data_IF_123935930419
#
_entry.id   IF_123935930419
#
_cell.length_a   1.000
_cell.length_b   1.000
_cell.length_c   1.000
_cell.angle_alpha   90.00
_cell.angle_beta   90.00
_cell.angle_gamma   90.00
#
_symmetry.space_group_name_H-M   'P 1'
#
loop_
_entity.id
_entity.type
_entity.pdbx_description
1 polymer ?
#
# COMPACT_ATOMS: atom_id res chain seq x y z
N UNK A 1 -17.15 -1.57 3.09
CA UNK A 1 -18.66 -1.56 3.09
C UNK A 1 -19.00 -0.72 4.25
N UNK A 2 -18.86 -0.22 5.18
CA UNK A 2 -19.27 0.78 6.08
C UNK A 2 -20.09 1.88 6.01
N UNK A 3 -19.04 2.86 4.90
CA UNK A 3 -18.92 4.40 4.18
C UNK A 3 -21.24 3.91 3.61
N UNK A 4 -20.82 2.66 2.04
CA UNK A 4 -21.80 2.50 1.47
C UNK A 4 -23.40 2.30 2.34
N UNK A 5 -22.90 1.81 3.80
CA UNK A 5 -23.78 1.31 4.71
C UNK A 5 -24.43 2.42 5.24
N UNK A 6 -24.18 3.41 5.54
CA UNK A 6 -24.35 4.62 5.99
C UNK A 6 -24.96 5.43 5.09
N UNK A 7 -24.80 5.94 3.84
CA UNK A 7 -25.28 6.19 2.61
C UNK A 7 -26.68 5.89 2.22
N UNK A 8 -26.82 4.30 2.06
CA UNK A 8 -27.92 3.66 1.49
C UNK A 8 -28.83 3.77 3.27
N UNK A 9 -28.38 3.82 4.13
CA UNK A 9 -29.66 4.28 5.32
C UNK A 9 -30.19 5.31 4.96
N UNK A 10 -29.60 6.27 4.60
CA UNK A 10 -30.24 7.94 4.30
C UNK A 10 -31.07 7.99 3.23
N UNK A 11 -30.98 7.04 1.97
CA UNK A 11 -31.59 6.89 0.82
C UNK A 11 -32.60 5.90 0.71
N UNK A 12 -33.05 5.10 1.67
CA UNK A 12 -33.81 3.80 1.58
C UNK A 12 -35.02 4.62 2.35
N UNK A 13 -35.44 5.49 2.69
CA UNK A 13 -36.95 5.94 3.86
C UNK A 13 -37.29 6.69 2.87
N UNK A 14 -37.07 6.91 1.44
CA UNK A 14 -38.09 7.76 1.15
C UNK A 14 -38.61 7.06 -0.81
N UNK A 15 -39.27 6.01 -0.61
CA UNK A 15 -39.99 5.58 -1.40
C UNK A 15 -40.77 4.64 -0.58
N UNK A 16 -42.63 5.17 -0.28
CA UNK A 16 -43.56 4.64 -0.05
C UNK A 16 -44.79 5.67 0.14
N UNK A 17 -45.19 6.24 -0.71
CA UNK A 17 -46.35 7.46 -1.05
C UNK A 17 -47.19 7.05 -1.91
N UNK A 18 -48.20 6.16 -1.35
CA UNK A 18 -49.37 5.58 -1.80
C UNK A 18 -50.16 7.03 -1.14
N UNK A 19 -51.50 6.97 -2.78
CA UNK A 19 -52.53 7.82 -2.13
C UNK A 19 -53.58 7.38 -1.74
N UNK A 20 -54.24 8.25 -0.88
CA UNK A 20 -55.81 8.00 -0.55
C UNK A 20 -56.28 9.21 0.01
N UNK A 21 -57.10 9.76 -0.42
CA UNK A 21 -58.51 10.26 0.12
C UNK A 21 -58.21 11.23 1.37
N UNK A 22 -58.98 12.05 1.73
CA UNK A 22 -60.66 12.42 2.35
C UNK A 22 -60.62 12.28 3.82
N UNK A 23 -60.67 13.98 4.08
CA UNK A 23 -61.54 14.46 4.81
C UNK A 23 -62.07 14.72 6.57
N UNK A 24 -61.58 15.69 6.88
CA UNK A 24 -62.53 15.98 8.11
C UNK A 24 -61.73 16.65 9.48
N UNK A 25 -62.41 17.96 9.21
CA UNK A 25 -62.10 18.29 11.20
C UNK A 25 -60.95 17.99 12.27
N UNK A 26 -60.68 18.86 13.02
CA UNK A 26 -60.03 18.85 14.26
C UNK A 26 -59.73 20.05 14.81
N UNK A 27 -60.00 20.79 15.65
CA UNK A 27 -59.77 21.95 16.61
C UNK A 27 -58.78 21.83 17.60
N UNK A 28 -57.93 22.38 17.91
CA UNK A 28 -57.68 22.95 18.74
C UNK A 28 -56.56 22.46 19.92
N UNK A 29 -55.36 22.59 20.02
CA UNK A 29 -54.61 22.08 20.53
C UNK A 29 -52.99 23.08 21.39
N UNK A 30 -53.27 23.93 22.13
CA UNK A 30 -52.59 24.85 22.98
C UNK A 30 -51.26 24.00 23.51
N UNK A 31 -50.22 24.68 22.99
CA UNK A 31 -48.95 24.39 23.91
C UNK A 31 -48.29 25.67 24.61
N UNK A 32 -48.03 25.93 25.58
CA UNK A 32 -47.70 26.95 26.46
C UNK A 32 -46.33 27.04 26.21
N UNK A 33 -45.16 27.46 25.96
CA UNK A 33 -43.85 27.99 25.95
C UNK A 33 -44.02 28.51 27.44
N UNK A 34 -42.69 28.36 28.39
CA UNK A 34 -42.41 28.62 29.50
C UNK A 34 -41.45 29.81 29.19
N UNK A 35 -41.61 30.80 29.54
CA UNK A 35 -40.40 31.64 29.31
C UNK A 35 -40.00 32.27 30.65
N UNK A 36 -38.31 31.93 30.54
CA UNK A 36 -37.34 32.59 31.28
C UNK A 36 -36.03 33.29 30.60
N UNK A 37 -36.40 34.74 30.61
CA UNK A 37 -36.39 35.95 31.57
C UNK A 37 -34.99 35.81 32.47
N UNK A 38 -33.80 36.43 31.51
CA UNK A 38 -32.47 36.82 31.83
C UNK A 38 -32.07 37.85 31.11
N UNK A 39 -32.02 39.07 32.03
CA UNK A 39 -31.72 40.23 31.41
C UNK A 39 -30.13 40.75 31.29
N UNK A 40 -30.43 41.64 30.36
CA UNK A 40 -29.24 42.75 29.49
C UNK A 40 -28.41 43.18 31.03
N UNK A 41 -27.38 43.33 31.26
CA UNK A 41 -26.60 44.27 31.63
C UNK A 41 -25.37 44.59 30.95
N UNK A 42 -25.33 45.98 30.50
CA UNK A 42 -24.46 46.65 29.92
C UNK A 42 -23.32 46.75 31.35
N UNK A 43 -21.88 46.73 30.64
CA UNK A 43 -21.05 47.46 31.07
C UNK A 43 -19.71 47.62 30.26
N UNK A 44 -19.62 48.59 29.32
CA UNK A 44 -18.51 48.92 28.07
C UNK A 44 -17.53 49.59 29.77
N UNK A 45 -16.43 49.27 29.78
CA UNK A 45 -15.23 49.87 29.46
C UNK A 45 -13.70 49.74 28.90
N UNK A 46 -13.70 50.60 28.30
CA UNK A 46 -12.15 50.93 27.53
C UNK A 46 -10.98 50.58 28.95
N UNK A 47 -9.66 49.98 28.45
CA UNK A 47 -8.45 50.09 28.57
C UNK A 47 -7.39 49.39 27.57
N UNK A 48 -6.52 50.34 27.78
CA UNK A 48 -5.71 50.04 26.80
C UNK A 48 -4.29 49.91 27.80
N UNK A 49 -3.70 48.42 28.16
CA UNK A 49 -2.27 49.02 28.77
C UNK A 49 -1.40 48.17 28.13
N UNK A 50 0.12 48.56 27.50
CA UNK A 50 1.16 47.66 27.03
C UNK A 50 1.70 46.92 28.79
N UNK A 51 2.22 45.84 28.72
CA UNK A 51 3.26 45.32 29.30
C UNK A 51 3.59 44.23 28.74
N UNK A 52 4.98 43.71 28.49
CA UNK A 52 6.15 43.45 28.52
C UNK A 52 6.05 41.82 28.86
N UNK A 53 7.33 41.32 28.03
CA UNK A 53 7.99 40.01 27.81
C UNK A 53 8.60 39.58 29.55
N UNK A 54 7.89 38.39 29.30
CA UNK A 54 8.10 37.57 30.44
C UNK A 54 8.77 36.22 29.82
N UNK A 55 9.71 35.39 29.82
CA UNK A 55 10.62 34.61 29.67
C UNK A 55 9.94 33.53 29.83
N UNK A 56 9.55 32.52 29.02
CA UNK A 56 8.75 30.97 28.90
C UNK A 56 10.53 29.83 28.56
N UNK A 57 10.84 29.83 29.86
CA UNK A 57 11.67 28.31 29.88
C UNK A 57 11.45 27.85 29.13
N UNK A 58 12.34 27.08 27.77
CA UNK A 58 12.27 26.17 27.27
C UNK A 58 13.02 24.65 28.23
N UNK A 59 12.04 23.64 28.08
CA UNK A 59 12.31 22.61 28.87
C UNK A 59 13.25 21.56 27.68
N UNK A 60 14.92 21.49 27.91
CA UNK A 60 15.51 21.48 27.14
C UNK A 60 15.64 19.59 27.69
N UNK A 61 15.12 18.44 26.94
CA UNK A 61 15.43 17.26 27.81
C UNK A 61 16.78 16.61 27.02
N UNK A 62 17.59 16.45 28.17
CA UNK A 62 18.85 16.42 28.29
C UNK A 62 19.51 14.81 27.12
N UNK A 63 19.45 15.09 25.72
CA UNK A 63 19.88 14.35 24.80
C UNK A 63 20.81 15.04 23.70
N UNK A 64 21.24 16.00 24.42
CA UNK A 64 22.40 16.63 23.40
C UNK A 64 23.69 16.06 23.55
N UNK A 65 24.02 15.34 24.65
CA UNK A 65 25.12 14.91 24.91
C UNK A 65 25.52 13.15 24.10
N UNK A 66 24.21 12.73 24.05
CA UNK A 66 24.66 11.35 23.36
C UNK A 66 25.24 11.60 21.90
N UNK A 67 25.51 12.22 21.23
CA UNK A 67 26.28 12.40 19.77
C UNK A 67 27.65 12.69 19.69
N UNK A 68 28.27 13.71 21.12
CA UNK A 68 29.46 14.00 21.50
C UNK A 68 30.38 12.41 21.20
N UNK A 69 30.47 12.21 19.50
CA UNK A 69 31.64 10.95 19.58
C UNK A 69 32.60 11.34 18.47
N UNK A 70 33.16 12.54 19.21
CA UNK A 70 34.53 13.53 18.37
C UNK A 70 35.52 13.44 19.49
N UNK A 71 36.44 12.42 19.09
CA UNK A 71 37.67 11.99 19.68
C UNK A 71 37.72 10.87 20.48
N UNK A 72 37.40 10.07 19.92
CA UNK A 72 37.38 8.28 20.44
C UNK A 72 39.21 8.11 20.03
N UNK A 73 40.33 8.13 20.88
CA UNK A 73 41.59 7.88 20.19
C UNK A 73 42.02 5.87 20.39
N UNK A 74 42.06 6.09 18.99
CA UNK A 74 41.91 4.66 18.74
C UNK A 74 42.81 4.07 18.85
N UNK A 75 44.63 4.70 19.53
CA UNK A 75 45.41 4.02 20.53
C UNK A 75 45.09 3.19 21.44
N UNK A 76 43.69 3.97 22.23
CA UNK A 76 43.02 2.48 23.33
C UNK A 76 42.29 1.44 23.18
N UNK A 77 42.05 1.59 21.97
CA UNK A 77 41.19 0.07 21.76
C UNK A 77 41.87 -1.37 21.38
N UNK A 78 41.41 -2.19 22.54
CA UNK A 78 42.42 -2.92 22.83
C UNK A 78 41.81 -4.45 21.54
N UNK A 79 42.62 -4.72 20.62
CA UNK A 79 42.42 -5.67 19.71
C UNK A 79 42.19 -7.23 20.45
N UNK A 80 40.83 -7.32 20.11
CA UNK A 80 40.43 -8.89 20.47
C UNK A 80 41.06 -9.62 19.76
N UNK A 81 41.48 -10.21 20.16
CA UNK A 81 42.53 -11.38 19.33
C UNK A 81 42.02 -12.44 18.49
N UNK A 82 42.53 -12.89 17.64
CA UNK A 82 42.49 -13.83 16.08
C UNK A 82 42.22 -14.79 17.44
N UNK A 83 41.59 -16.19 16.51
CA UNK A 83 41.80 -17.77 17.49
C UNK A 83 43.02 -18.22 16.46
N UNK A 84 44.03 -18.84 17.66
CA UNK A 84 44.86 -19.45 17.21
C UNK A 84 44.16 -20.85 16.98
N UNK A 85 45.33 -21.71 16.03
CA UNK A 85 44.94 -22.75 15.49
C UNK A 85 45.78 -23.72 16.34
N UNK A 86 44.49 -24.88 17.19
CA UNK A 86 45.00 -25.82 18.09
C UNK A 86 44.33 -26.83 17.05
N UNK A 87 45.27 -27.19 16.49
CA UNK A 87 45.35 -29.11 16.33
C UNK A 87 46.02 -29.60 17.42
N UNK A 88 45.38 -30.47 18.37
CA UNK A 88 45.05 -31.87 18.23
C UNK A 88 44.39 -33.18 19.49
N UNK A 89 44.37 -33.70 18.57
CA UNK A 89 43.86 -35.50 19.41
C UNK A 89 43.43 -35.14 20.73
N UNK A 90 42.04 -36.08 20.66
CA UNK A 90 42.05 -36.91 21.86
C UNK A 90 40.78 -37.60 21.51
N UNK A 91 41.52 -39.39 21.37
CA UNK A 91 39.94 -40.46 21.32
C UNK A 91 39.21 -40.53 22.11
N UNK A 92 38.38 -41.66 21.85
CA UNK A 92 37.42 -42.68 22.71
C UNK A 92 36.74 -42.45 23.77
N UNK A 93 35.61 -42.41 23.93
CA UNK A 93 34.77 -43.48 24.99
C UNK A 93 33.12 -43.53 24.72
N UNK A 94 32.57 -44.70 23.56
CA UNK A 94 31.59 -45.01 23.76
C UNK A 94 31.10 -45.36 25.12
N UNK A 95 29.82 -45.29 25.51
CA UNK A 95 29.05 -46.16 26.26
C UNK A 95 28.22 -46.86 25.48
N UNK A 96 28.37 -48.08 25.20
CA UNK A 96 26.82 -48.84 24.92
C UNK A 96 26.34 -49.46 26.34
N UNK A 97 25.01 -49.04 26.22
CA UNK A 97 23.70 -49.31 26.95
C UNK A 97 22.63 -48.88 27.26
N UNK A 98 21.70 -49.32 26.29
CA UNK A 98 20.56 -50.34 26.63
C UNK A 98 19.66 -50.37 25.05
N UNK A 99 19.71 -51.80 25.10
CA UNK A 99 18.74 -52.26 24.59
C UNK A 99 17.38 -52.66 24.99
N UNK A 100 16.15 -52.14 25.08
CA UNK A 100 14.70 -52.41 25.03
C UNK A 100 14.12 -52.57 24.29
N UNK A 101 14.32 -54.10 24.09
CA UNK A 101 13.23 -54.89 23.42
C UNK A 101 11.40 -54.74 24.21
N UNK A 102 10.86 -53.92 23.74
CA UNK A 102 9.31 -54.52 24.08
C UNK A 102 8.71 -54.78 23.31
N UNK A 103 7.36 -55.84 23.66
CA UNK A 103 7.04 -56.58 22.69
C UNK A 103 6.21 -56.21 21.55
N UNK A 104 5.22 -56.83 20.12
CA UNK A 104 4.29 -56.79 19.58
C UNK A 104 2.97 -56.98 20.18
N UNK A 105 2.54 -55.61 19.92
CA UNK A 105 0.75 -56.18 20.76
C UNK A 105 0.30 -55.92 19.59
N UNK A 106 -0.14 -56.83 17.99
CA UNK A 106 -0.91 -56.67 16.88
C UNK A 106 -2.38 -56.75 18.10
N UNK A 107 -3.17 -55.79 17.68
CA UNK A 107 -5.01 -55.79 17.62
C UNK A 107 -5.38 -55.30 16.23
N UNK A 108 -6.29 -56.16 15.50
CA UNK A 108 -7.99 -55.84 15.38
C UNK A 108 -8.12 -54.68 14.37
N UNK A 109 -7.75 -55.43 13.05
CA UNK A 109 -9.05 -55.69 12.13
C UNK A 109 -10.47 -54.85 12.41
N UNK A 110 -10.82 -53.50 12.05
CA UNK A 110 -11.99 -52.85 11.81
C UNK A 110 -12.18 -52.83 9.75
N UNK A 111 -12.66 -53.70 9.01
CA UNK A 111 -13.18 -53.63 7.82
C UNK A 111 -14.43 -52.61 7.91
N UNK A 112 -15.05 -51.57 7.07
CA UNK A 112 -15.87 -51.10 7.10
C UNK A 112 -16.00 -50.96 5.55
N UNK A 113 -17.45 -51.83 5.14
CA UNK A 113 -17.84 -51.95 3.71
C UNK A 113 -18.32 -50.80 3.50
N UNK A 114 -18.15 -50.19 2.09
CA UNK A 114 -19.09 -49.57 0.79
C UNK A 114 -20.04 -48.70 1.55
N UNK A 115 -19.48 -47.04 0.68
CA UNK A 115 -20.78 -46.07 0.64
C UNK A 115 -19.99 -45.43 -1.04
N UNK A 116 -20.45 -46.25 -2.08
CA UNK A 116 -20.89 -45.60 -3.36
C UNK A 116 -20.37 -44.39 -4.34
N UNK A 117 -19.24 -44.51 -4.97
CA UNK A 117 -18.90 -43.33 -5.93
C UNK A 117 -20.21 -43.48 -7.05
N UNK A 118 -21.26 -42.38 -7.15
CA UNK A 118 -21.76 -42.29 -8.68
C UNK A 118 -20.25 -42.25 -9.86
N UNK A 119 -20.51 -42.74 -11.13
CA UNK A 119 -19.95 -41.85 -12.26
C UNK A 119 -20.89 -41.35 -12.73
N UNK A 120 -20.17 -40.09 -12.48
CA UNK A 120 -20.54 -38.56 -14.22
C UNK A 120 -19.92 -39.14 -14.95
N UNK A 121 -20.78 -39.30 -15.81
CA UNK A 121 -20.91 -39.41 -17.43
C UNK A 121 -20.00 -38.20 -17.95
N UNK A 122 -19.02 -37.90 -18.58
CA UNK A 122 -18.15 -37.09 -19.27
C UNK A 122 -18.79 -37.40 -20.96
N UNK A 123 -19.46 -36.76 -21.41
CA UNK A 123 -19.66 -36.86 -22.84
C UNK A 123 -18.41 -36.13 -23.58
N UNK A 124 -17.60 -37.07 -23.80
CA UNK A 124 -16.62 -36.90 -25.12
C UNK A 124 -17.60 -36.07 -26.37
N UNK A 125 -17.62 -35.61 -26.70
CA UNK A 125 -17.71 -35.36 -28.15
C UNK A 125 -15.97 -35.06 -29.01
N UNK A 126 -16.13 -35.72 -30.02
CA UNK A 126 -15.26 -35.95 -31.11
C UNK A 126 -15.69 -34.75 -32.44
N UNK A 127 -14.52 -34.30 -32.21
CA UNK A 127 -14.81 -33.21 -33.53
C UNK A 127 -13.32 -33.24 -34.11
N UNK A 128 -13.36 -33.09 -35.70
CA UNK A 128 -12.21 -33.92 -36.58
C UNK A 128 -11.43 -33.41 -36.86
N UNK A 129 -10.10 -33.65 -36.95
CA UNK A 129 -8.80 -33.38 -37.27
C UNK A 129 -9.18 -33.88 -38.84
N UNK A 130 -8.46 -32.88 -39.68
CA UNK A 130 -8.19 -33.57 -41.27
C UNK A 130 -6.55 -33.32 -41.11
N UNK A 131 -6.43 -34.47 -41.33
CA UNK A 131 -5.17 -34.63 -42.20
C UNK A 131 -4.66 -34.27 -43.65
N UNK A 132 -3.83 -33.43 -43.21
CA UNK A 132 -2.74 -32.84 -44.98
C UNK A 132 -1.61 -33.17 -44.61
N UNK A 133 -0.95 -34.21 -45.48
CA UNK A 133 0.54 -34.40 -45.76
C UNK A 133 0.82 -33.52 -46.73
N UNK A 134 2.06 -32.74 -46.59
CA UNK A 134 3.22 -32.50 -47.31
C UNK A 134 4.45 -32.84 -46.94
N UNK A 135 4.99 -33.50 -47.98
CA UNK A 135 6.77 -34.09 -47.36
C UNK A 135 7.37 -32.65 -47.22
N UNK A 136 8.60 -32.86 -46.07
CA UNK A 136 9.39 -31.45 -46.91
C UNK A 136 10.62 -32.37 -46.75
N UNK A 137 11.62 -31.96 -47.50
CA UNK A 137 12.23 -32.34 -48.04
C UNK A 137 14.12 -32.45 -46.91
N UNK A 138 14.96 -33.11 -46.79
CA UNK A 138 16.10 -33.31 -46.02
C UNK A 138 17.01 -32.99 -46.73
N UNK A 139 17.67 -31.84 -45.86
CA UNK A 139 19.06 -31.49 -46.48
C UNK A 139 19.46 -30.92 -45.13
N UNK A 140 20.38 -30.30 -44.80
CA UNK A 140 21.91 -30.99 -44.77
C UNK A 140 22.82 -30.90 -43.40
N UNK A 141 23.59 -31.73 -43.12
CA UNK A 141 24.53 -31.93 -41.80
C UNK A 141 25.22 -30.40 -41.24
N UNK A 142 24.99 -29.86 -40.26
CA UNK A 142 25.87 -28.93 -40.00
C UNK A 142 26.64 -29.33 -38.51
N UNK A 143 27.78 -29.84 -38.86
CA UNK A 143 28.34 -29.69 -37.45
C UNK A 143 28.31 -28.32 -36.89
N UNK A 144 28.18 -28.52 -35.19
CA UNK A 144 28.15 -27.18 -34.66
C UNK A 144 29.25 -27.94 -33.51
N UNK A 145 30.48 -27.37 -33.24
CA UNK A 145 31.48 -27.69 -32.68
C UNK A 145 31.41 -26.92 -31.04
N UNK A 146 31.32 -28.06 -29.68
CA UNK A 146 30.95 -28.06 -28.36
C UNK A 146 32.18 -27.10 -27.93
N UNK A 147 30.96 -25.55 -28.07
CA UNK A 147 32.05 -24.30 -26.79
C UNK A 147 31.48 -25.01 -25.43
N UNK A 148 32.54 -24.83 -24.59
CA UNK A 148 32.33 -24.83 -23.15
C UNK A 148 31.56 -23.87 -22.75
N UNK A 149 30.24 -23.97 -22.21
CA UNK A 149 29.26 -23.09 -21.47
C UNK A 149 29.64 -23.35 -19.74
N UNK A 150 30.48 -21.93 -19.78
CA UNK A 150 30.82 -21.24 -18.81
C UNK A 150 29.57 -21.40 -17.94
N UNK A 151 29.48 -22.28 -16.84
CA UNK A 151 28.48 -21.80 -15.70
C UNK A 151 28.48 -20.58 -15.10
N UNK A 152 28.32 -19.83 -15.68
CA UNK A 152 27.92 -18.20 -15.27
C UNK A 152 26.81 -18.07 -14.25
N UNK A 153 26.25 -18.01 -12.99
CA UNK A 153 25.81 -18.11 -12.27
C UNK A 153 25.16 -16.86 -12.60
N UNK A 154 23.38 -16.73 -12.71
CA UNK A 154 22.48 -15.80 -13.23
C UNK A 154 22.38 -14.76 -12.40
N UNK A 155 23.52 -13.66 -12.41
CA UNK A 155 23.31 -12.65 -11.84
C UNK A 155 22.54 -11.86 -11.98
N UNK A 156 21.34 -11.52 -10.62
CA UNK A 156 20.25 -11.23 -11.09
C UNK A 156 20.54 -9.31 -10.75
N UNK A 157 21.13 -8.90 -11.99
CA UNK A 157 20.65 -7.36 -12.40
C UNK A 157 19.82 -7.18 -12.79
N UNK A 158 18.66 -7.22 -11.82
CA UNK A 158 17.18 -6.24 -12.47
C UNK A 158 17.71 -4.74 -11.88
N UNK A 159 17.81 -4.00 -13.27
CA UNK A 159 17.86 -2.92 -13.17
C UNK A 159 16.12 -2.65 -13.60
N UNK A 160 15.92 -2.55 -12.79
CA UNK A 160 14.43 -1.67 -12.76
C UNK A 160 14.61 -0.45 -12.61
N UNK A 161 14.72 0.29 -14.01
CA UNK A 161 15.49 1.79 -13.67
C UNK A 161 13.35 2.26 -13.93
N UNK A 162 12.55 1.52 -13.12
CA UNK A 162 11.29 2.74 -13.10
C UNK A 162 11.59 3.83 -12.24
N UNK A 163 11.07 4.63 -13.23
CA UNK A 163 11.37 6.18 -13.00
C UNK A 163 9.61 7.08 -12.08
N UNK A 164 9.50 7.69 -11.23
CA UNK A 164 8.39 8.33 -10.64
C UNK A 164 9.06 9.94 -10.98
N UNK A 165 7.50 10.22 -11.89
CA UNK A 165 7.70 11.73 -12.01
C UNK A 165 6.91 12.21 -10.97
N UNK A 166 7.17 13.56 -10.44
CA UNK A 166 6.29 14.14 -9.54
C UNK A 166 4.57 14.19 -9.77
N UNK A 167 3.68 13.82 -9.13
CA UNK A 167 2.69 14.07 -8.93
C UNK A 167 1.63 14.94 -9.21
N UNK A 168 2.33 16.23 -9.08
CA UNK A 168 1.98 17.99 -8.78
C UNK A 168 1.69 17.96 -10.06
N UNK A 169 2.42 17.26 -11.62
CA UNK A 169 2.11 17.60 -12.73
C UNK A 169 1.03 17.08 -13.54
N UNK A 170 0.21 16.15 -12.57
CA UNK A 170 -0.74 15.64 -12.86
C UNK A 170 -1.97 16.57 -12.52
N UNK A 171 -2.01 17.59 -11.29
CA UNK A 171 -2.97 18.77 -11.03
C UNK A 171 -3.16 19.18 -12.11
N UNK A 172 -4.47 19.40 -12.01
CA UNK A 172 -5.22 20.95 -12.85
C UNK A 172 -4.18 22.08 -12.81
N UNK A 173 -4.95 22.72 -13.23
CA UNK A 173 -4.17 24.25 -13.50
C UNK A 173 -4.94 25.45 -11.93
N UNK A 174 -6.35 24.67 -12.61
CA UNK A 174 -7.22 25.45 -10.79
C UNK A 174 -6.42 25.49 -9.76
N UNK A 175 -5.84 24.47 -9.13
CA UNK A 175 -4.92 23.84 -8.18
C UNK A 175 -4.00 25.56 -7.48
N UNK A 176 -3.43 26.28 -8.82
CA UNK A 176 -3.15 27.47 -8.84
C UNK A 176 -3.38 28.52 -8.82
N UNK A 177 -4.43 28.54 -8.42
CA UNK A 177 -5.53 29.95 -8.20
C UNK A 177 -5.15 31.21 -9.03
N UNK A 178 -4.98 30.74 -10.30
CA UNK A 178 -4.58 32.11 -11.34
C UNK A 178 -5.98 33.16 -11.27
N UNK A 179 -5.28 34.29 -12.22
CA UNK A 179 -6.44 35.22 -12.45
C UNK A 179 -7.64 34.56 -13.34
N UNK A 180 -8.61 34.98 -13.44
CA UNK A 180 -9.87 34.37 -14.29
C UNK A 180 -9.24 34.07 -15.93
N UNK A 181 -8.56 35.19 -16.61
CA UNK A 181 -8.57 35.56 -17.96
C UNK A 181 -6.96 34.80 -17.81
N UNK A 182 -5.90 34.19 -16.93
CA UNK A 182 -4.87 34.11 -17.11
C UNK A 182 -5.45 32.06 -17.20
N UNK A 183 -6.09 31.82 -16.24
CA UNK A 183 -7.27 30.43 -16.89
C UNK A 183 -7.60 29.93 -17.69
N UNK A 184 -8.59 30.79 -17.86
CA UNK A 184 -9.53 30.63 -19.25
C UNK A 184 -8.72 30.69 -20.36
N UNK A 185 -7.49 31.45 -20.29
CA UNK A 185 -7.31 31.30 -21.69
C UNK A 185 -6.07 30.43 -22.08
N UNK A 186 -5.95 29.98 -20.45
CA UNK A 186 -4.93 28.36 -20.80
C UNK A 186 -5.66 27.22 -20.94
N UNK A 187 -6.89 27.27 -20.74
CA UNK A 187 -7.87 26.45 -20.84
C UNK A 187 -8.25 25.95 -22.22
N UNK A 188 -8.75 27.46 -22.51
CA UNK A 188 -9.03 27.34 -24.26
C UNK A 188 -8.40 26.91 -24.98
N UNK A 189 -7.28 26.74 -24.70
CA UNK A 189 -5.87 26.03 -25.74
C UNK A 189 -5.94 24.47 -25.30
N UNK A 190 -6.73 24.29 -24.43
CA UNK A 190 -6.71 22.93 -24.30
C UNK A 190 -6.02 22.17 -23.58
N UNK A 191 -5.03 23.20 -22.73
CA UNK A 191 -4.14 22.69 -21.84
C UNK A 191 -4.55 22.79 -20.49
N UNK A 192 -4.72 21.60 -19.51
CA UNK A 192 -5.16 21.48 -18.27
C UNK A 192 -4.84 21.22 -16.97
N UNK A 193 -3.46 21.00 -17.45
CA UNK A 193 -2.61 20.11 -16.31
C UNK A 193 -1.06 21.16 -15.89
N UNK A 194 -0.57 20.86 -14.41
CA UNK A 194 0.69 21.60 -14.59
C UNK A 194 1.40 21.31 -15.31
N UNK A 195 1.92 19.76 -16.03
CA UNK A 195 2.30 19.58 -16.92
C UNK A 195 2.67 20.14 -17.84
N UNK A 196 1.31 20.29 -18.51
CA UNK A 196 1.05 21.44 -19.62
C UNK A 196 1.57 22.61 -19.58
N UNK A 197 1.53 23.43 -18.34
CA UNK A 197 1.75 24.73 -18.06
C UNK A 197 3.87 24.86 -18.04
N UNK A 198 4.64 23.71 -17.63
CA UNK A 198 5.55 23.45 -17.74
C UNK A 198 6.24 23.62 -18.91
N UNK A 199 5.60 22.38 -19.88
CA UNK A 199 6.32 22.88 -21.49
C UNK A 199 5.97 23.87 -21.75
N UNK A 200 4.77 24.28 -21.62
CA UNK A 200 4.24 25.79 -22.00
C UNK A 200 5.03 26.90 -21.74
N UNK A 201 5.95 26.78 -20.89
CA UNK A 201 6.79 27.87 -20.17
C UNK A 201 8.17 27.27 -21.12
N UNK A 202 8.76 26.23 -20.79
CA UNK A 202 9.99 26.09 -21.49
C UNK A 202 9.98 26.09 -23.13
N UNK A 203 8.73 26.05 -23.86
CA UNK A 203 8.98 26.72 -25.47
C UNK A 203 9.12 27.49 -25.46
N UNK A 204 9.16 28.47 -24.58
CA UNK A 204 9.88 29.80 -24.59
C UNK A 204 9.24 30.43 -25.77
N UNK A 205 8.69 30.08 -26.74
CA UNK A 205 7.88 30.97 -27.67
C UNK A 205 6.17 30.51 -27.62
N UNK A 206 5.41 31.25 -26.66
CA UNK A 206 3.89 30.70 -26.70
C UNK A 206 3.12 31.60 -26.61
N UNK A 207 2.76 32.25 -28.01
CA UNK A 207 1.71 33.14 -27.62
C UNK A 207 0.18 32.50 -27.56
N UNK A 208 -0.34 32.44 -26.69
CA UNK A 208 -2.45 32.74 -26.50
C UNK A 208 -2.77 33.81 -27.07
N UNK A 209 -3.46 34.15 -27.54
CA UNK A 209 -4.44 35.15 -27.80
C UNK A 209 -4.98 35.95 -26.37
N UNK A 210 -4.76 37.11 -26.05
CA UNK A 210 -5.71 36.75 -24.92
C UNK A 210 -4.68 37.01 -23.33
N UNK A 211 -3.68 36.89 -23.67
CA UNK A 211 -2.74 36.90 -22.23
C UNK A 211 -1.42 37.82 -22.98
N UNK A 212 -1.28 38.71 -22.05
CA UNK A 212 -0.25 39.16 -22.15
C UNK A 212 0.84 39.00 -21.23
N UNK A 213 1.83 39.81 -21.39
CA UNK A 213 3.33 39.41 -20.67
C UNK A 213 3.12 38.94 -18.93
N UNK A 214 2.03 40.02 -18.28
CA UNK A 214 1.96 40.18 -16.91
C UNK A 214 1.33 38.61 -16.77
N UNK A 215 0.16 38.03 -17.31
CA UNK A 215 -0.08 37.10 -17.37
C UNK A 215 0.86 35.48 -17.39
N UNK A 216 1.82 35.87 -17.82
CA UNK A 216 2.92 34.50 -18.18
C UNK A 216 3.17 34.59 -16.72
N UNK A 217 4.12 35.93 -16.35
CA UNK A 217 4.92 36.33 -14.80
C UNK A 217 3.98 36.32 -13.80
N UNK A 218 2.73 36.30 -13.81
CA UNK A 218 1.58 35.70 -12.58
C UNK A 218 1.59 33.95 -12.74
N UNK A 219 1.92 33.33 -13.78
CA UNK A 219 1.82 32.15 -13.79
C UNK A 219 3.00 31.29 -13.23
N UNK A 220 4.54 32.42 -14.38
CA UNK A 220 5.73 31.78 -13.42
C UNK A 220 5.84 31.89 -12.03
N UNK A 221 5.11 32.89 -11.52
CA UNK A 221 5.24 32.94 -10.05
C UNK A 221 4.94 32.28 -8.89
N UNK A 222 3.80 31.70 -9.38
CA UNK A 222 2.82 30.86 -8.87
C UNK A 222 3.41 29.74 -8.81
N UNK A 223 3.37 29.14 -10.42
CA UNK A 223 3.80 27.88 -10.75
C UNK A 223 5.48 27.69 -9.72
N UNK A 224 6.04 28.86 -9.87
CA UNK A 224 7.23 29.03 -8.58
C UNK A 224 7.07 28.92 -7.20
N UNK A 225 6.44 29.44 -6.87
CA UNK A 225 5.84 28.89 -5.16
C UNK A 225 4.92 27.75 -5.09
N UNK A 226 4.31 27.12 -5.95
CA UNK A 226 3.49 26.15 -5.62
C UNK A 226 4.64 24.71 -5.50
N UNK A 227 5.76 24.98 -6.97
CA UNK A 227 6.22 23.64 -7.26
C UNK A 227 7.65 23.90 -5.93
N UNK A 228 7.91 24.89 -5.31
CA UNK A 228 8.98 25.19 -4.19
C UNK A 228 10.20 24.73 -4.59
N UNK A 229 10.64 24.72 -5.53
CA UNK A 229 12.23 24.06 -5.69
C UNK A 229 12.25 22.69 -5.81
N UNK A 230 11.14 21.94 -6.31
CA UNK A 230 11.31 19.96 -6.16
C UNK A 230 11.46 19.86 -7.61
N UNK A 231 11.84 18.52 -7.47
CA UNK A 231 12.32 18.29 -8.61
C UNK A 231 11.02 17.23 -9.11
N UNK A 232 10.71 17.31 -10.59
CA UNK A 232 9.73 17.34 -11.27
C UNK A 232 9.48 16.04 -11.72
N UNK A 233 10.94 15.63 -11.93
CA UNK A 233 11.18 14.12 -12.54
C UNK A 233 12.40 13.30 -12.04
N UNK A 234 12.22 12.16 -11.65
CA UNK A 234 13.06 10.99 -11.01
C UNK A 234 12.91 11.40 -9.51
N UNK A 235 11.57 11.32 -9.21
CA UNK A 235 11.69 11.86 -7.61
C UNK A 235 11.65 10.45 -6.72
N UNK A 236 12.32 10.58 -5.74
CA UNK A 236 12.43 9.67 -4.66
C UNK A 236 11.64 9.63 -3.26
N UNK A 237 10.16 10.63 -3.43
CA UNK A 237 9.20 10.59 -2.49
C UNK A 237 7.63 10.41 -3.70
N UNK A 238 6.60 10.27 -2.68
CA UNK A 238 5.79 10.49 -3.15
C UNK A 238 4.72 11.15 -2.50
N UNK A 239 4.42 11.98 -3.18
CA UNK A 239 3.27 13.14 -2.47
C UNK A 239 1.56 12.72 -2.72
N UNK A 240 1.48 12.33 -1.42
CA UNK A 240 -0.48 12.05 -1.51
C UNK A 240 -1.02 12.96 -1.94
N UNK A 241 -1.06 14.00 -1.37
CA UNK A 241 -1.50 15.19 -1.40
C UNK A 241 -2.15 16.11 -3.10
N UNK A 242 -0.63 15.56 -3.47
CA UNK A 242 -0.57 16.15 -5.17
C UNK A 242 -1.56 15.01 -6.03
N UNK A 243 -1.19 14.09 -5.50
CA UNK A 243 -2.81 13.12 -6.18
C UNK A 243 -3.53 13.32 -5.96
N UNK A 244 -3.90 13.48 -4.49
CA UNK A 244 -5.50 13.63 -4.63
C UNK A 244 -5.82 14.93 -5.10
N UNK A 245 -4.89 16.16 -5.15
CA UNK A 245 -5.38 17.51 -5.80
C UNK A 245 -5.48 17.33 -7.61
N UNK A 246 -4.51 16.01 -7.93
CA UNK A 246 -4.62 15.64 -9.39
C UNK A 246 -6.51 15.02 -9.63
N UNK A 247 -7.06 14.26 -8.63
CA UNK A 247 -8.06 13.83 -8.76
C UNK A 247 -9.42 14.83 -8.36
N UNK A 248 -9.47 15.65 -7.94
CA UNK A 248 -10.36 16.60 -7.00
C UNK A 248 -10.46 17.95 -7.63
N UNK A 249 -9.13 18.41 -8.08
CA UNK A 249 -8.90 20.02 -8.43
C UNK A 249 -9.74 20.55 -9.75
N UNK A 250 -10.16 19.46 -10.07
CA UNK A 250 -11.13 19.88 -11.40
C UNK A 250 -12.96 20.35 -10.66
N UNK A 251 -13.06 20.12 -9.52
CA UNK A 251 -14.28 19.97 -9.13
C UNK A 251 -14.35 21.48 -7.61
N UNK A 252 -15.61 21.36 -7.42
CA UNK A 252 -16.26 22.51 -6.18
C UNK A 252 -15.52 22.36 -5.34
N UNK A 253 -14.98 23.48 -4.40
CA UNK A 253 -13.89 23.50 -3.26
C UNK A 253 -14.63 22.57 -2.02
N UNK A 254 -16.34 23.39 -2.20
CA UNK A 254 -16.68 22.91 -0.91
C UNK A 254 -17.24 21.65 -0.80
N UNK A 255 -17.83 20.94 -2.02
CA UNK A 255 -18.06 19.81 -2.09
C UNK A 255 -17.00 19.02 -1.90
N UNK A 256 -15.49 19.17 -2.55
CA UNK A 256 -14.62 17.95 -2.04
C UNK A 256 -14.16 18.44 -0.76
N UNK A 257 -14.50 19.45 -0.38
CA UNK A 257 -14.02 19.57 1.03
C UNK A 257 -14.89 18.84 2.49
N UNK A 258 -16.36 18.83 2.03
CA UNK A 258 -17.32 17.71 2.51
C UNK A 258 -17.04 16.69 2.32
N UNK A 259 -16.43 15.74 0.95
CA UNK A 259 -16.18 14.93 0.56
C UNK A 259 -14.89 14.11 1.66
N UNK A 260 -13.92 15.41 1.77
CA UNK A 260 -12.21 15.04 2.54
C UNK A 260 -12.60 14.57 4.09
N UNK A 261 -13.54 15.76 4.98
CA UNK A 261 -14.03 15.10 5.62
C UNK A 261 -14.53 13.88 6.44
N UNK A 262 -14.96 13.24 4.92
CA UNK A 262 -15.68 12.03 5.41
C UNK A 262 -14.78 10.95 5.59
N UNK A 263 -13.55 11.00 5.14
CA UNK A 263 -12.56 9.72 5.18
C UNK A 263 -11.29 10.91 5.89
N UNK A 264 -11.54 11.73 6.92
CA UNK A 264 -10.37 12.03 8.19
C UNK A 264 -9.48 12.56 7.30
N UNK A 265 -9.69 12.95 5.99
CA UNK A 265 -8.37 14.01 5.49
C UNK A 265 -8.51 14.92 4.81
N UNK A 266 -9.43 16.02 5.49
CA UNK A 266 -10.35 17.60 5.60
C UNK A 266 -9.03 18.56 5.13
N UNK A 267 -7.68 17.96 6.43
CA UNK A 267 -6.96 19.09 6.38
C UNK A 267 -6.02 19.26 5.24
N UNK A 268 -5.94 18.64 4.25
CA UNK A 268 -5.32 18.34 3.00
C UNK A 268 -5.94 19.81 1.86
N UNK A 269 -6.95 20.17 2.09
CA UNK A 269 -7.89 21.12 1.07
C UNK A 269 -7.94 22.07 1.69
N UNK A 270 -6.91 23.13 1.85
CA UNK A 270 -7.25 24.72 2.17
C UNK A 270 -8.45 25.21 1.63
N UNK A 271 -9.34 25.45 2.40
CA UNK A 271 -10.55 26.39 1.84
C UNK A 271 -10.18 27.70 2.17
N UNK A 272 -11.21 28.79 1.21
CA UNK A 272 -10.86 29.79 1.60
C UNK A 272 -11.68 30.43 2.80
N UNK A 273 -11.80 31.46 3.80
CA UNK A 273 -12.68 32.20 4.45
C UNK A 273 -14.07 31.99 4.12
N UNK A 274 -14.58 32.53 3.01
CA UNK A 274 -15.85 32.51 2.54
C UNK A 274 -16.49 31.42 2.43
N UNK A 275 -15.51 29.93 1.84
CA UNK A 275 -15.92 28.54 1.51
C UNK A 275 -16.24 28.01 3.09
N UNK A 276 -15.16 28.53 3.96
CA UNK A 276 -15.50 27.64 5.27
C UNK A 276 -16.52 28.09 5.61
N UNK A 277 -17.06 29.27 5.58
CA UNK A 277 -18.27 30.24 5.99
C UNK A 277 -19.66 29.38 5.39
N UNK A 278 -19.20 29.32 4.37
CA UNK A 278 -20.27 28.31 3.49
C UNK A 278 -20.61 27.04 3.56
N UNK A 279 -19.30 26.11 3.96
CA UNK A 279 -19.64 24.88 4.95
C UNK A 279 -20.54 24.76 5.97
N UNK A 280 -20.33 25.67 7.06
CA UNK A 280 -20.73 25.98 8.25
C UNK A 280 -22.13 25.75 7.66
N UNK A 281 -22.48 26.46 7.43
CA UNK A 281 -24.33 26.80 7.13
C UNK A 281 -24.99 25.10 6.23
N UNK A 282 -24.38 24.51 5.82
CA UNK A 282 -24.67 23.98 4.68
C UNK A 282 -25.52 22.67 6.24
N UNK A 283 -26.56 21.96 5.57
CA UNK A 283 -27.05 21.00 6.10
C UNK A 283 -26.68 19.14 5.75
N UNK A 284 -26.61 18.92 7.38
CA UNK A 284 -25.93 17.22 6.72
C UNK A 284 -26.45 16.70 5.37
N UNK A 285 -28.06 16.82 5.15
CA UNK A 285 -28.43 16.58 3.79
C UNK A 285 -28.05 16.50 2.88
N UNK A 286 -27.13 17.90 2.71
CA UNK A 286 -26.47 18.53 1.74
C UNK A 286 -25.35 18.42 1.35
N UNK A 287 -24.90 17.98 2.50
CA UNK A 287 -23.32 17.98 2.42
C UNK A 287 -22.68 16.32 2.11
N UNK A 288 -24.29 15.19 2.24
CA UNK A 288 -24.40 13.92 1.75
C UNK A 288 -24.67 14.17 0.38
N UNK A 289 -25.63 14.63 -0.29
CA UNK A 289 -25.97 15.15 -2.03
C UNK A 289 -24.10 15.26 -2.29
N UNK A 290 -23.65 16.60 -1.79
CA UNK A 290 -22.19 17.01 -2.45
C UNK A 290 -21.56 15.43 -2.40
N UNK A 291 -21.46 14.91 -0.96
CA UNK A 291 -20.40 13.77 -1.02
C UNK A 291 -20.36 12.71 -2.18
N UNK A 292 -22.11 12.85 -2.75
CA UNK A 292 -22.14 11.79 -3.56
C UNK A 292 -21.87 12.41 -5.07
N UNK A 293 -21.99 13.86 -5.40
CA UNK A 293 -21.81 13.94 -6.96
C UNK A 293 -20.43 14.09 -6.86
N UNK A 294 -19.17 14.17 -6.19
CA UNK A 294 -17.59 14.17 -5.88
C UNK A 294 -17.60 12.53 -6.32
N UNK A 295 -17.92 11.88 -5.38
CA UNK A 295 -17.94 10.28 -5.61
C UNK A 295 -18.28 9.76 -7.12
N UNK A 296 -19.31 10.24 -7.75
CA UNK A 296 -19.69 9.95 -9.21
C UNK A 296 -18.66 10.80 -9.90
N UNK A 297 -18.13 12.03 -9.93
CA UNK A 297 -17.39 12.39 -10.23
C UNK A 297 -15.74 11.92 -10.63
N UNK A 298 -15.32 11.50 -9.46
CA UNK A 298 -14.61 10.82 -9.26
C UNK A 298 -14.06 9.12 -9.75
N UNK A 299 -14.79 8.77 -9.75
CA UNK A 299 -15.37 6.86 -9.90
C UNK A 299 -15.26 6.60 -11.65
N UNK A 300 -15.13 8.29 -12.60
CA UNK A 300 -15.64 7.95 -13.76
C UNK A 300 -14.09 7.00 -14.40
N UNK A 301 -14.65 5.90 -15.33
CA UNK A 301 -13.32 5.24 -15.95
C UNK A 301 -12.34 5.66 -15.89
N UNK A 302 -12.21 7.10 -16.60
CA UNK A 302 -11.28 7.65 -16.75
C UNK A 302 -10.37 8.07 -16.03
N UNK A 303 -10.66 8.84 -14.66
CA UNK A 303 -10.03 8.46 -13.26
C UNK A 303 -9.79 7.36 -12.68
N UNK A 304 -10.64 6.47 -13.05
CA UNK A 304 -9.89 4.95 -12.12
C UNK A 304 -8.96 4.30 -12.63
N UNK A 305 -8.99 4.36 -14.20
CA UNK A 305 -7.78 4.26 -14.84
C UNK A 305 -6.26 5.04 -14.58
N UNK A 306 -6.42 6.21 -14.98
CA UNK A 306 -5.13 7.04 -14.06
C UNK A 306 -5.25 6.61 -12.61
N UNK A 307 -5.95 6.63 -11.61
CA UNK A 307 -5.03 6.06 -10.36
C UNK A 307 -4.34 4.78 -10.52
N UNK A 308 -5.51 3.58 -10.85
CA UNK A 308 -4.58 2.50 -11.21
C UNK A 308 -3.37 2.50 -11.42
N UNK A 309 -3.08 3.54 -12.74
CA UNK A 309 -1.72 3.60 -13.54
C UNK A 309 -0.92 4.36 -12.65
N UNK A 310 -1.63 5.24 -11.99
CA UNK A 310 -0.30 5.94 -10.91
C UNK A 310 0.15 4.77 -9.88
N UNK A 311 -0.79 3.96 -9.15
CA UNK A 311 -0.39 3.15 -8.18
C UNK A 311 0.44 2.03 -8.87
N UNK A 312 0.89 1.43 -10.07
CA UNK A 312 1.33 0.65 -10.43
C UNK A 312 2.42 1.21 -11.06
N UNK A 313 2.65 2.41 -11.56
CA UNK A 313 4.23 3.23 -11.43
C UNK A 313 4.79 3.12 -9.94
N UNK A 314 4.02 3.58 -8.84
CA UNK A 314 4.50 3.36 -7.69
C UNK A 314 4.97 2.30 -7.15
N UNK A 315 4.17 1.20 -7.09
CA UNK A 315 4.79 -0.22 -6.68
C UNK A 315 5.62 -0.46 -7.31
N UNK A 316 5.76 -0.04 -9.21
CA UNK A 316 7.28 -0.40 -9.76
C UNK A 316 8.21 0.29 -8.88
N UNK A 317 8.47 1.33 -9.17
CA UNK A 317 9.48 2.12 -8.86
C UNK A 317 9.54 2.42 -7.35
N UNK A 318 8.91 2.02 -6.33
CA UNK A 318 9.40 2.24 -4.69
C UNK A 318 9.16 0.61 -4.18
N UNK A 319 8.52 0.05 -4.70
CA UNK A 319 8.24 -1.14 -4.09
C UNK A 319 8.72 -2.25 -4.22
N UNK A 320 8.48 -2.27 -5.77
CA UNK A 320 9.32 -4.09 -6.42
C UNK A 320 10.96 -4.13 -5.97
N UNK A 321 11.46 -2.55 -6.66
CA UNK A 321 12.94 -2.84 -6.15
C UNK A 321 13.33 -3.18 -4.60
N UNK A 322 12.50 -2.28 -3.91
CA UNK A 322 12.97 -2.73 -2.46
C UNK A 322 12.41 -4.03 -2.10
N UNK A 323 11.52 -4.67 -2.38
CA UNK A 323 11.19 -6.22 -1.97
C UNK A 323 12.37 -7.02 -2.65
N UNK A 324 12.88 -6.49 -4.01
CA UNK A 324 14.16 -7.34 -4.44
C UNK A 324 15.22 -7.64 -3.86
N UNK A 325 15.52 -6.37 -2.74
CA UNK A 325 16.80 -6.12 -1.76
C UNK A 325 16.29 -7.23 -0.84
N UNK A 326 15.15 -7.82 -0.66
CA UNK A 326 14.42 -8.57 0.93
C UNK A 326 14.11 -10.19 -0.37
N UNK A 327 14.65 -10.74 -0.70
CA UNK A 327 14.47 -11.76 -1.56
C UNK A 327 12.88 -11.82 -1.93
N UNK A 328 12.29 -11.02 -2.55
CA UNK A 328 10.95 -10.62 -3.12
C UNK A 328 9.75 -10.76 -2.33
N UNK A 329 9.97 -10.72 -1.03
CA UNK A 329 8.78 -10.82 -0.60
C UNK A 329 8.55 -9.48 0.73
N UNK A 330 7.21 -9.55 1.16
CA UNK A 330 6.85 -8.17 2.21
C UNK A 330 5.43 -8.52 2.82
N UNK A 331 5.34 -8.11 4.42
CA UNK A 331 3.86 -8.57 4.79
C UNK A 331 3.28 -7.03 3.97
N UNK A 332 1.92 -6.95 4.50
CA UNK A 332 1.04 -5.83 4.15
C UNK A 332 1.45 -4.67 5.01
N UNK A 333 1.79 -5.16 6.38
CA UNK A 333 2.39 -3.95 7.29
C UNK A 333 3.63 -3.29 7.44
N UNK A 334 4.60 -4.07 6.39
CA UNK A 334 5.60 -3.85 5.65
C UNK A 334 5.70 -2.83 4.55
N UNK A 335 5.02 -3.11 3.75
CA UNK A 335 4.32 -2.45 2.26
C UNK A 335 3.77 -0.99 2.57
N UNK A 336 2.80 -0.93 4.07
CA UNK A 336 2.13 0.42 4.31
C UNK A 336 3.33 1.45 5.05
N UNK A 337 4.05 0.80 5.97
CA UNK A 337 5.16 1.23 6.43
C UNK A 337 6.46 1.94 5.18
N UNK A 338 6.55 1.14 4.63
CA UNK A 338 7.36 1.49 3.44
C UNK A 338 6.76 2.75 2.48
N UNK A 339 5.40 2.81 1.93
CA UNK A 339 4.87 3.41 0.90
C UNK A 339 4.68 5.16 2.68
N UNK A 340 4.38 5.08 3.98
CA UNK A 340 4.49 5.66 4.31
C UNK A 340 5.60 6.65 4.60
N UNK A 341 7.05 5.89 4.74
CA UNK A 341 8.39 6.38 4.21
C UNK A 341 8.54 7.13 3.45
N UNK A 342 8.35 5.96 2.24
CA UNK A 342 8.15 7.14 0.77
C UNK A 342 7.63 8.43 0.88
N UNK A 343 6.59 8.63 1.46
CA UNK A 343 5.64 9.83 1.26
C UNK A 343 6.04 11.55 1.81
N UNK A 344 6.06 12.52 1.52
CA UNK A 344 6.24 13.70 1.84
C UNK A 344 5.58 13.79 2.86
N UNK A 345 4.23 13.24 3.39
CA UNK A 345 3.59 13.10 4.70
C UNK A 345 3.12 11.91 4.74
N UNK A 346 4.52 11.17 6.07
CA UNK A 346 3.83 9.46 6.78
C UNK A 346 2.82 10.00 7.54
N UNK A 347 2.74 10.11 8.06
CA UNK A 347 1.26 10.70 9.11
C UNK A 347 -0.04 10.54 9.03
N UNK A 348 0.00 10.46 7.18
CA UNK A 348 -1.62 11.07 6.47
C UNK A 348 -2.06 9.78 5.78
N UNK A 349 -0.91 8.70 5.19
CA UNK A 349 -0.15 7.44 4.28
C UNK A 349 -1.57 6.79 4.64
N UNK A 350 -1.86 6.46 5.89
CA UNK A 350 -2.76 5.41 6.13
C UNK A 350 -4.39 5.88 5.89
N UNK A 351 -4.94 7.02 5.84
CA UNK A 351 -6.16 7.56 5.63
C UNK A 351 -6.14 7.32 3.91
N UNK A 352 -5.05 7.78 3.26
CA UNK A 352 -4.85 7.94 2.15
C UNK A 352 -5.49 6.05 1.06
N UNK A 353 -4.09 5.22 1.89
CA UNK A 353 -4.52 4.22 1.62
C UNK A 353 -5.87 3.95 1.44
N UNK A 354 -6.28 3.96 2.94
CA UNK A 354 -7.95 3.60 3.20
C UNK A 354 -9.02 4.13 1.86
N UNK A 355 -8.90 5.58 1.81
CA UNK A 355 -9.24 6.33 0.93
C UNK A 355 -9.51 5.74 -0.58
N UNK A 356 -8.36 5.02 -1.25
CA UNK A 356 -7.83 4.61 -2.40
C UNK A 356 -8.25 3.44 -2.64
N UNK A 357 -8.34 2.52 -1.34
CA UNK A 357 -8.94 1.18 -1.65
C UNK A 357 -10.42 0.98 -1.40
N UNK A 358 -11.39 2.06 -0.43
CA UNK A 358 -12.99 2.00 -0.60
C UNK A 358 -13.46 2.47 -1.68
N UNK A 359 -12.81 3.92 -2.14
CA UNK A 359 -13.37 4.16 -3.09
C UNK A 359 -13.14 3.34 -5.11
N UNK A 360 -11.78 3.18 -5.17
CA UNK A 360 -11.40 2.93 -6.14
C UNK A 360 -11.13 1.27 -6.71
N UNK A 361 -10.82 0.33 -5.32
CA UNK A 361 -10.25 -1.23 -5.42
C UNK A 361 -11.96 -1.86 -4.70
N UNK A 362 -12.41 -1.07 -4.27
CA UNK A 362 -14.07 -1.72 -3.79
C UNK A 362 -13.61 -2.96 -2.99
N UNK A 363 -13.01 -3.07 -1.78
CA UNK A 363 -12.45 -4.13 -0.77
C UNK A 363 -11.77 -5.15 -1.96
N UNK A 364 -11.26 -4.58 -2.77
CA UNK A 364 -10.25 -5.73 -3.62
C UNK A 364 -8.51 -4.81 -3.21
N UNK A 365 -7.92 -5.75 -2.83
CA UNK A 365 -6.26 -6.02 -2.47
C UNK A 365 -5.78 -4.44 -3.53
N UNK A 366 -5.63 -3.80 -2.61
CA UNK A 366 -4.54 -2.71 -3.91
C UNK A 366 -2.72 -3.14 -4.45
N UNK A 367 -2.17 -3.65 -3.46
CA UNK A 367 -1.01 -3.93 -4.14
C UNK A 367 -1.14 -4.80 -5.11
N UNK A 368 -2.15 -6.31 -4.74
CA UNK A 368 -2.27 -6.92 -5.98
C UNK A 368 -2.71 -5.94 -7.10
N UNK A 369 -3.61 -5.15 -7.33
CA UNK A 369 -4.10 -4.65 -8.47
C UNK A 369 -3.08 -3.63 -9.10
N UNK A 370 -2.25 -3.34 -8.17
CA UNK A 370 -0.75 -2.11 -8.28
C UNK A 370 0.28 -3.57 -9.11
N UNK A 371 0.16 -4.56 -9.42
CA UNK A 371 1.30 -5.32 -9.53
C UNK A 371 1.89 -6.50 -8.61
N UNK A 372 1.93 -6.30 -7.34
CA UNK A 372 2.11 -7.17 -6.16
C UNK A 372 1.22 -9.10 -6.53
N UNK A 373 2.37 -9.92 -6.08
CA UNK A 373 0.93 -11.12 -5.74
C UNK A 373 1.01 -11.92 -4.85
N UNK A 374 -0.06 -11.62 -4.26
CA UNK A 374 -0.84 -11.98 -3.03
C UNK A 374 -0.45 -13.59 -2.79
N UNK A 375 0.16 -14.15 -1.89
CA UNK A 375 0.61 -15.61 -1.58
C UNK A 375 -0.02 -15.78 -0.37
N UNK A 376 -0.06 -15.58 0.44
CA UNK A 376 -0.77 -16.00 1.69
C UNK A 376 -1.56 -14.61 2.23
N UNK A 377 -2.23 -14.73 3.41
CA UNK A 377 -2.67 -13.64 4.38
C UNK A 377 -2.00 -13.01 4.72
N UNK A 378 -2.01 -11.58 4.01
CA UNK A 378 -1.10 -10.62 4.16
C UNK A 378 -0.24 -10.79 3.99
N UNK A 379 0.68 -11.30 2.61
CA UNK A 379 1.97 -11.55 2.49
C UNK A 379 1.95 -11.62 1.02
N UNK A 380 2.65 -11.01 0.43
CA UNK A 380 2.89 -10.30 -1.08
C UNK A 380 4.04 -10.71 -1.89
N UNK A 381 4.50 -10.97 -2.86
CA UNK A 381 6.06 -11.38 -3.75
C UNK A 381 6.15 -10.98 -4.91
N UNK A 382 6.46 -10.52 -5.16
CA UNK A 382 7.41 -9.70 -6.55
C UNK A 382 7.01 -10.00 -8.10
N UNK A 383 7.29 -11.42 -7.70
CA UNK A 383 6.81 -12.12 -8.96
C UNK A 383 6.62 -13.78 -8.74
N UNK A 384 5.83 -14.53 -9.79
CA UNK A 384 5.32 -15.53 -9.84
C UNK A 384 6.47 -16.43 -9.63
N UNK A 385 7.47 -16.45 -9.81
CA UNK A 385 8.91 -17.37 -9.37
C UNK A 385 8.90 -17.34 -7.45
N UNK A 386 9.22 -16.14 -7.23
CA UNK A 386 9.05 -16.32 -5.89
C UNK A 386 7.68 -16.56 -4.95
N UNK A 387 6.63 -16.10 -5.70
CA UNK A 387 5.08 -16.77 -5.21
C UNK A 387 5.61 -17.93 -5.48
N UNK A 388 5.56 -19.23 -6.38
CA UNK A 388 6.35 -20.29 -5.95
C UNK A 388 6.80 -21.08 -5.15
N UNK A 389 7.72 -20.21 -5.29
CA UNK A 389 8.84 -20.43 -4.26
C UNK A 389 8.53 -20.69 -2.42
N UNK A 390 7.15 -20.01 -2.43
CA UNK A 390 6.82 -19.17 -1.31
C UNK A 390 6.18 -20.88 -1.02
N UNK A 391 4.93 -20.62 -1.61
CA UNK A 391 3.80 -21.87 -1.50
C UNK A 391 4.22 -23.33 -1.63
N UNK A 392 5.39 -23.31 -2.45
CA UNK A 392 6.31 -24.94 -2.17
C UNK A 392 7.08 -25.08 -0.73
N UNK A 393 7.74 -23.85 -0.17
CA UNK A 393 8.03 -24.18 1.30
C UNK A 393 7.32 -24.37 2.17
N UNK A 394 5.87 -23.23 2.23
CA UNK A 394 4.87 -23.46 3.26
C UNK A 394 4.59 -24.66 3.14
N UNK A 395 4.07 -25.11 1.70
CA UNK A 395 3.41 -26.56 1.79
C UNK A 395 3.91 -28.02 1.86
N UNK A 396 5.12 -27.87 1.74
CA UNK A 396 6.18 -28.80 2.46
C UNK A 396 6.45 -28.39 3.89
N UNK A 397 6.03 -27.37 4.70
CA UNK A 397 6.94 -27.32 5.77
C UNK A 397 5.42 -28.00 6.78
N UNK A 398 4.58 -27.58 5.82
CA UNK A 398 3.04 -27.81 6.65
C UNK A 398 2.83 -29.73 6.88
N UNK A 399 3.56 -30.45 6.09
CA UNK A 399 3.63 -31.46 6.19
C UNK A 399 3.66 -32.28 7.31
N UNK A 400 5.43 -31.79 7.70
CA UNK A 400 5.25 -32.00 9.27
C UNK A 400 4.59 -31.98 10.96
N UNK A 401 3.83 -31.01 10.35
CA UNK A 401 2.61 -30.31 11.38
C UNK A 401 1.48 -31.40 11.62
N UNK A 402 1.59 -32.89 11.38
CA UNK A 402 0.72 -33.50 11.11
C UNK A 402 -0.18 -33.94 12.41
N UNK A 403 0.23 -33.51 13.77
CA UNK A 403 -0.53 -33.05 15.12
C UNK A 403 -0.73 -32.28 15.53
N UNK A 404 -1.59 -31.62 16.12
CA UNK A 404 -2.10 -30.79 17.15
C UNK A 404 -0.88 -30.04 18.01
N UNK A 405 0.00 -29.07 18.29
CA UNK A 405 0.67 -28.72 19.66
C UNK A 405 1.98 -29.30 18.92
N UNK A 406 2.64 -30.04 17.88
CA UNK A 406 3.77 -30.15 17.58
C UNK A 406 4.89 -28.65 17.62
N UNK A 407 5.79 -28.85 18.04
CA UNK A 407 6.82 -27.89 17.94
C UNK A 407 8.18 -28.40 17.63
N UNK A 408 9.05 -27.91 16.56
CA UNK A 408 10.15 -28.04 16.33
C UNK A 408 11.10 -26.92 16.77
N UNK A 409 12.43 -26.98 17.20
CA UNK A 409 13.40 -26.32 17.04
C UNK A 409 13.87 -26.00 15.70
N UNK A 410 13.78 -24.45 15.62
CA UNK A 410 13.49 -23.76 14.74
C UNK A 410 14.46 -24.22 13.36
N UNK A 411 15.72 -23.82 13.89
CA UNK A 411 17.09 -23.92 12.96
C UNK A 411 17.56 -25.49 12.87
N UNK A 412 17.03 -26.65 13.49
CA UNK A 412 16.81 -27.89 13.00
C UNK A 412 15.62 -28.05 12.10
N UNK A 413 14.70 -27.79 11.94
CA UNK A 413 13.71 -27.64 11.50
C UNK A 413 13.81 -26.70 9.52
N UNK A 414 14.51 -25.78 10.27
CA UNK A 414 15.39 -25.05 8.66
C UNK A 414 16.23 -26.13 7.53
N UNK A 415 17.17 -26.68 8.33
CA UNK A 415 17.94 -27.82 8.27
C UNK A 415 17.30 -28.60 7.75
N UNK A 416 16.16 -29.64 8.54
CA UNK A 416 15.75 -30.43 7.76
C UNK A 416 15.05 -30.10 6.45
N UNK A 417 14.15 -28.88 6.34
CA UNK A 417 13.63 -28.82 5.17
C UNK A 417 14.46 -28.15 4.15
N UNK A 418 15.30 -27.94 4.20
CA UNK A 418 16.99 -27.77 3.68
C UNK A 418 17.28 -28.60 2.93
N UNK A 419 17.39 -29.79 3.65
CA UNK A 419 18.20 -30.79 3.25
C UNK A 419 17.24 -31.87 2.08
N UNK A 420 16.37 -31.84 2.74
CA UNK A 420 14.50 -32.09 1.98
C UNK A 420 14.39 -31.57 0.57
N UNK A 421 14.52 -29.92 0.47
CA UNK A 421 15.01 -29.95 -0.80
C UNK A 421 15.88 -29.90 -1.61
N UNK A 422 16.94 -29.98 -0.90
CA UNK A 422 18.25 -30.29 -2.14
C UNK A 422 17.96 -31.96 -2.23
N UNK A 423 17.52 -32.63 -1.79
CA UNK A 423 17.28 -34.16 -2.63
C UNK A 423 16.41 -33.93 -3.39
N UNK A 424 15.62 -33.27 -3.86
CA UNK A 424 14.31 -32.33 -4.95
C UNK A 424 15.15 -31.66 -6.00
N UNK A 425 16.77 -31.48 -5.71
CA UNK A 425 17.47 -30.64 -6.37
C UNK A 425 16.52 -29.15 -7.04
N UNK A 426 15.88 -28.72 -5.45
CA UNK A 426 15.30 -27.50 -5.46
C UNK A 426 16.16 -26.27 -4.50
N UNK A 427 16.74 -25.69 -5.38
CA UNK A 427 18.11 -24.64 -4.47
C UNK A 427 17.25 -22.98 -4.20
N UNK A 428 17.80 -22.81 -2.68
CA UNK A 428 16.73 -21.87 -2.53
C UNK A 428 17.94 -20.67 -2.16
N UNK A 429 18.06 -19.19 -2.10
CA UNK A 429 18.90 -18.29 -1.67
C UNK A 429 18.96 -18.74 -0.21
N UNK A 430 19.94 -18.39 0.33
CA UNK A 430 20.85 -18.27 1.77
C UNK A 430 19.34 -17.69 2.47
N UNK A 431 19.08 -18.19 3.63
CA UNK A 431 18.13 -17.25 4.46
C UNK A 431 17.05 -17.70 3.98
N UNK A 432 16.30 -17.95 2.76
CA UNK A 432 15.15 -18.01 2.41
C UNK A 432 14.19 -18.78 3.22
N UNK A 433 14.44 -19.99 3.19
CA UNK A 433 13.72 -20.55 4.10
C UNK A 433 13.39 -20.08 4.97
N UNK A 434 14.29 -20.04 5.78
CA UNK A 434 13.96 -19.20 7.15
C UNK A 434 13.02 -17.88 7.09
N UNK A 435 12.94 -17.17 6.52
CA UNK A 435 12.57 -15.42 5.81
C UNK A 435 11.31 -16.19 5.73
N UNK A 436 10.78 -17.16 5.09
CA UNK A 436 9.24 -17.74 4.40
C UNK A 436 8.43 -17.84 5.99
N UNK A 437 9.33 -19.32 6.50
CA UNK A 437 8.68 -19.70 7.74
C UNK A 437 8.32 -18.61 9.38
N UNK A 438 8.83 -17.52 9.07
CA UNK A 438 8.97 -16.15 10.36
C UNK A 438 7.77 -15.36 9.62
N UNK A 439 7.94 -14.95 8.45
CA UNK A 439 6.55 -14.26 7.31
C UNK A 439 5.78 -14.84 7.72
N UNK A 440 5.15 -16.02 7.52
CA UNK A 440 4.16 -16.80 7.03
C UNK A 440 3.12 -17.08 8.03
N UNK A 441 2.12 -17.10 8.23
CA UNK A 441 0.90 -16.50 9.23
C UNK A 441 0.53 -17.59 9.37
N UNK A 442 0.98 -18.71 8.64
CA UNK A 442 0.97 -20.32 9.07
C UNK A 442 1.55 -20.80 9.85
N UNK A 443 2.28 -20.19 10.62
CA UNK A 443 3.65 -20.75 11.49
C UNK A 443 3.53 -19.39 12.55
N UNK A 444 3.54 -20.02 13.33
CA UNK A 444 4.54 -19.07 15.21
C UNK A 444 5.89 -19.40 15.26
N UNK A 445 6.92 -18.54 14.86
CA UNK A 445 8.52 -18.65 15.60
C UNK A 445 8.14 -17.77 16.99
N UNK A 446 8.66 -18.34 18.24
CA UNK A 446 8.97 -17.97 19.56
C UNK A 446 10.38 -18.39 20.09
N UNK A 447 10.10 -17.58 21.36
CA UNK A 447 11.26 -17.84 21.46
C UNK A 447 10.74 -18.82 22.82
N UNK A 448 11.17 -20.30 23.04
CA UNK A 448 11.05 -21.34 24.10
C UNK A 448 11.70 -21.20 25.54
N UNK A 449 11.34 -22.08 26.89
CA UNK A 449 11.43 -22.22 27.31
C UNK A 449 12.97 -21.77 27.90
N UNK A 450 14.19 -22.40 26.97
CA UNK A 450 15.60 -22.32 26.79
C UNK A 450 16.41 -21.58 26.16
N UNK A 451 15.29 -20.26 26.29
CA UNK A 451 15.91 -19.59 24.81
C UNK A 451 15.93 -19.41 23.39
N UNK A 452 15.83 -20.67 22.96
CA UNK A 452 16.19 -21.37 21.84
C UNK A 452 14.75 -21.18 20.79
N UNK A 453 15.20 -20.62 20.09
CA UNK A 453 13.74 -20.30 18.86
C UNK A 453 13.17 -21.73 18.61
N UNK A 454 11.45 -21.88 18.90
CA UNK A 454 11.07 -22.48 18.21
C UNK A 454 10.22 -22.33 17.31
N UNK A 455 9.56 -23.15 16.42
CA UNK A 455 8.08 -23.29 15.35
C UNK A 455 7.08 -24.16 15.78
N UNK A 456 6.15 -23.77 15.43
CA UNK A 456 4.51 -24.18 15.31
C UNK A 456 3.97 -23.82 15.11
N UNK A 457 2.39 -24.27 14.44
CA UNK A 457 1.65 -24.13 13.64
C UNK A 457 0.87 -23.02 14.39
N UNK A 458 0.03 -22.09 13.47
CA UNK A 458 -1.01 -21.66 14.32
C UNK A 458 -2.05 -22.13 14.32
#
# INVERSE_FOLDING_TARGET
>A
MALFSKIKKGIGKLTTVDGGGDTHEGEKGFFMFPTEGFTTDDKEHSSSEEASDEENPYYTDGFEDIYSIENVDTSKIRRLGAPEDEEEQQEELIPQHLLVEEEAEEDEIFTIEDNEEQPIVETLQQSDIPQQDEPVDILDDVDVDADEEDNKEPSFSIVNDATFDALCLYEPINVLKLSQQAEQGFLDNGKKTIQDLVAFLDAGNSFIKGMGQGHIDEMKEKLQKHLGGQKLYNVDTFDAESFVHGLVGDLDSIKVSCFLETLDVACLWKLSREEDASLRHLNDIQKNEYVGDVIIAICSEEKKRFVINIWKNLVAAFITPWMYTRQGLATVEELHERLARKSVQPSHMAGYIDFFEETYFKNKDLFVESGCRAVDRGVYATDETTAQRYTSIVTRAHTYFYKRGMQYLFYDFIALLSREFAREWAGYPEGFIEKILKISPRFRVRKGADGALVIKQT
#
